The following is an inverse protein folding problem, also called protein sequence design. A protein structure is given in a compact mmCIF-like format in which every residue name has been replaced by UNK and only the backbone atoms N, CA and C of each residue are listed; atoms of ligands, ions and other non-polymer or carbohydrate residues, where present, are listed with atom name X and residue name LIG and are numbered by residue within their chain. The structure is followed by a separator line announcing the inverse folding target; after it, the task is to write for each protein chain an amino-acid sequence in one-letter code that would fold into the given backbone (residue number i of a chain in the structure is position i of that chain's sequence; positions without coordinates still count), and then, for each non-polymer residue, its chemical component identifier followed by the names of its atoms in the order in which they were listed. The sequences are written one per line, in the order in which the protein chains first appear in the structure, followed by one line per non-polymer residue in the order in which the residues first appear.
data_IF_103434602759
#
_entry.id   IF_103434602759
#
_cell.length_a   1.000
_cell.length_b   1.000
_cell.length_c   1.000
_cell.angle_alpha   90.00
_cell.angle_beta   90.00
_cell.angle_gamma   90.00
#
_symmetry.space_group_name_H-M   'P 1'
#
loop_
_entity.id
_entity.type
_entity.pdbx_description
1 polymer ?
#
# COMPACT_ATOMS: atom_id res chain seq x y z
N UNK A 1 1.31 4.94 18.32
CA UNK A 1 0.48 4.70 17.96
C UNK A 1 -0.77 4.20 18.61
N UNK A 2 -0.53 3.12 19.69
CA UNK A 2 -1.94 2.91 20.26
C UNK A 2 -2.67 4.44 21.16
N UNK A 3 -1.95 5.47 20.67
CA UNK A 3 -2.09 6.85 21.30
C UNK A 3 -2.95 7.49 20.53
N UNK A 4 -3.63 7.18 18.97
CA UNK A 4 -4.64 7.62 17.98
C UNK A 4 -5.73 7.16 18.80
N UNK A 5 -5.89 6.12 18.72
CA UNK A 5 -7.42 5.52 19.09
C UNK A 5 -7.35 5.35 20.32
N UNK A 6 -6.74 6.03 21.74
CA UNK A 6 -6.85 6.52 22.55
C UNK A 6 -7.80 7.18 23.40
N UNK A 7 -8.93 6.80 23.90
CA UNK A 7 -9.96 8.12 24.19
C UNK A 7 -10.92 8.10 22.96
N UNK A 8 -11.06 7.86 21.87
CA UNK A 8 -11.61 8.21 20.83
C UNK A 8 -13.12 7.18 20.78
N UNK A 9 -14.02 7.72 20.82
CA UNK A 9 -15.85 7.21 21.09
C UNK A 9 -17.02 8.00 19.96
N UNK A 10 -17.45 6.97 19.58
CA UNK A 10 -18.91 7.81 18.81
C UNK A 10 -18.56 8.32 17.53
N UNK A 11 -18.89 10.02 17.44
CA UNK A 11 -19.17 10.78 16.73
C UNK A 11 -17.55 11.48 16.38
N UNK A 12 -16.76 11.47 17.49
CA UNK A 12 -15.12 11.25 17.12
C UNK A 12 -14.86 10.48 16.24
N UNK A 13 -14.98 9.06 16.88
CA UNK A 13 -14.19 7.93 15.72
C UNK A 13 -15.27 7.89 14.33
N UNK A 14 -16.25 8.67 14.34
CA UNK A 14 -16.83 8.52 13.18
C UNK A 14 -16.11 9.70 11.78
N UNK A 15 -15.92 10.98 12.77
CA UNK A 15 -15.28 11.67 11.77
C UNK A 15 -13.73 11.47 11.98
N UNK A 16 -12.98 10.54 12.62
CA UNK A 16 -11.79 10.50 12.52
C UNK A 16 -11.88 9.11 11.19
N UNK A 17 -12.49 8.61 10.92
CA UNK A 17 -12.89 7.56 9.62
C UNK A 17 -13.13 7.88 8.70
N UNK A 18 -14.20 8.78 8.68
CA UNK A 18 -14.33 9.96 7.08
C UNK A 18 -13.16 11.12 6.99
N UNK A 19 -12.47 11.94 7.95
CA UNK A 19 -11.15 12.34 7.52
C UNK A 19 -10.07 11.34 6.88
N UNK A 20 -10.45 10.41 7.24
CA UNK A 20 -9.18 8.63 6.58
C UNK A 20 -9.81 8.86 5.41
N UNK A 21 -10.78 8.32 4.82
CA UNK A 21 -11.49 8.13 3.55
C UNK A 21 -11.79 9.61 2.71
N UNK A 22 -11.35 10.53 3.15
CA UNK A 22 -11.46 11.76 2.64
C UNK A 22 -9.97 12.18 2.36
N UNK A 23 -8.73 11.78 3.05
CA UNK A 23 -7.32 12.07 2.78
C UNK A 23 -6.94 11.18 1.81
N UNK A 24 -7.54 10.04 1.48
CA UNK A 24 -7.33 8.90 0.52
C UNK A 24 -8.03 9.66 -0.67
N UNK A 25 -8.63 10.56 -0.89
CA UNK A 25 -9.85 11.05 -2.02
C UNK A 25 -11.05 10.33 -2.30
N UNK A 26 -11.54 9.84 -1.37
CA UNK A 26 -13.14 9.40 -1.41
C UNK A 26 -13.95 10.50 -0.95
N UNK A 27 -15.03 9.87 -1.43
CA UNK A 27 -16.19 11.19 -1.38
C UNK A 27 -17.31 10.35 -0.29
N UNK A 28 -15.98 10.59 1.54
CA UNK A 28 -17.45 9.89 2.09
C UNK A 28 -17.81 11.15 2.68
N UNK A 29 -19.53 10.72 3.13
CA UNK A 29 -20.13 10.65 3.54
C UNK A 29 -20.46 10.43 5.26
N UNK A 30 -21.14 11.00 6.27
CA UNK A 30 -20.77 10.59 7.32
C UNK A 30 -22.13 11.75 8.29
N UNK A 31 -22.00 11.53 9.25
CA UNK A 31 -23.36 12.08 10.39
C UNK A 31 -24.82 12.01 10.23
N UNK A 32 -24.71 10.48 9.09
CA UNK A 32 -26.53 10.12 8.50
C UNK A 32 -27.16 10.35 9.89
N UNK A 33 -28.65 10.81 8.76
CA UNK A 33 -29.77 9.90 10.04
C UNK A 33 -30.10 8.68 10.23
N UNK A 34 -30.43 8.73 11.75
CA UNK A 34 -31.16 7.47 11.53
C UNK A 34 -32.59 7.56 11.23
N UNK A 35 -33.04 6.38 10.41
CA UNK A 35 -34.49 6.59 9.53
C UNK A 35 -34.78 5.31 10.04
N UNK A 36 -36.13 5.48 10.11
CA UNK A 36 -37.52 4.43 10.25
C UNK A 36 -37.31 3.07 9.66
N UNK A 37 -36.76 1.80 9.44
CA UNK A 37 -37.46 1.29 8.19
C UNK A 37 -39.02 1.13 8.03
N UNK A 38 -39.26 1.62 8.40
CA UNK A 38 -40.90 1.50 8.12
C UNK A 38 -41.37 2.42 7.09
N UNK A 39 -40.54 3.59 7.03
CA UNK A 39 -40.44 4.81 6.04
C UNK A 39 -39.81 4.57 4.70
N UNK A 40 -38.70 3.38 4.51
CA UNK A 40 -38.30 2.70 3.73
C UNK A 40 -39.04 1.47 3.43
N UNK A 41 -39.47 0.33 3.99
CA UNK A 41 -39.86 -0.31 3.25
C UNK A 41 -40.83 -0.89 4.17
N UNK A 42 -42.24 -1.81 3.73
CA UNK A 42 -43.19 -2.33 4.73
C UNK A 42 -42.92 -3.60 5.12
N UNK A 43 -43.41 -3.91 6.48
CA UNK A 43 -43.49 -5.17 7.14
C UNK A 43 -42.00 -4.90 8.67
N UNK A 44 -41.95 -3.59 8.66
CA UNK A 44 -41.00 -3.16 9.78
C UNK A 44 -41.43 -2.69 11.21
N UNK A 45 -41.69 -2.36 12.13
CA UNK A 45 -41.93 -2.17 13.75
C UNK A 45 -41.65 -0.81 13.73
N UNK A 46 -42.51 0.54 14.26
CA UNK A 46 -42.01 2.14 14.45
C UNK A 46 -40.47 1.79 14.79
N UNK A 47 -40.25 0.76 15.91
CA UNK A 47 -38.75 1.06 17.23
C UNK A 47 -37.85 0.81 15.72
N UNK A 48 -38.02 -0.06 14.42
CA UNK A 48 -36.62 -0.39 14.22
C UNK A 48 -36.31 0.84 12.86
N UNK A 49 -34.60 0.97 13.34
CA UNK A 49 -34.00 2.27 12.69
C UNK A 49 -32.78 1.88 11.79
N UNK A 50 -32.75 2.31 10.82
CA UNK A 50 -31.49 2.33 9.73
C UNK A 50 -30.44 3.58 10.35
N UNK A 51 -29.20 2.83 10.33
CA UNK A 51 -28.25 3.59 10.74
C UNK A 51 -26.74 3.40 10.44
N UNK A 52 -25.96 4.07 10.00
CA UNK A 52 -24.88 3.95 9.03
C UNK A 52 -23.48 4.52 9.69
N UNK A 53 -22.57 4.07 10.02
CA UNK A 53 -21.84 5.70 9.70
C UNK A 53 -21.09 6.53 8.69
N UNK A 54 -20.75 5.49 7.77
CA UNK A 54 -20.17 6.11 6.48
C UNK A 54 -21.37 6.01 5.31
N UNK A 55 -20.99 6.40 4.13
CA UNK A 55 -21.83 6.06 2.88
C UNK A 55 -20.55 6.96 2.07
N UNK A 56 -20.11 5.92 0.94
CA UNK A 56 -19.18 5.96 -0.09
C UNK A 56 -19.79 6.00 -1.28
N UNK A 57 -20.39 6.26 -2.03
CA UNK A 57 -20.18 6.58 -3.72
C UNK A 57 -19.12 5.85 -4.41
N UNK A 58 -18.90 4.63 -5.58
CA UNK A 58 -17.90 5.00 -5.34
C UNK A 58 -18.39 4.26 -7.49
N UNK A 59 -18.21 4.86 -8.37
CA UNK A 59 -18.49 4.44 -9.49
C UNK A 59 -20.34 4.02 -9.71
N UNK A 60 -20.51 2.57 -9.28
CA UNK A 60 -21.77 1.92 -9.66
C UNK A 60 -21.89 1.13 -8.20
N UNK A 61 -21.20 1.70 -7.06
CA UNK A 61 -21.11 0.52 -5.91
C UNK A 61 -21.25 1.79 -4.88
N UNK A 62 -21.68 1.35 -3.91
CA UNK A 62 -21.90 2.48 -2.75
C UNK A 62 -21.52 1.48 -1.61
N UNK A 63 -20.08 2.26 -1.08
CA UNK A 63 -19.49 1.61 -0.08
C UNK A 63 -19.92 1.92 1.50
N UNK A 64 -20.75 0.85 2.27
CA UNK A 64 -21.63 1.24 3.49
C UNK A 64 -20.61 0.77 4.69
N UNK A 65 -20.40 1.90 5.83
CA UNK A 65 -18.65 1.78 6.36
C UNK A 65 -20.16 1.81 8.30
N UNK A 66 -19.27 0.43 8.74
CA UNK A 66 -19.76 1.24 10.01
C UNK A 66 -18.71 0.53 10.88
N UNK A 67 -18.23 1.56 12.12
CA UNK A 67 -17.14 1.76 12.98
C UNK A 67 -17.76 1.70 14.61
N UNK A 68 -16.58 0.69 15.74
CA UNK A 68 -17.22 0.70 16.89
C UNK A 68 -16.01 0.79 17.57
N UNK A 69 -15.87 1.44 18.50
CA UNK A 69 -14.51 1.62 20.06
C UNK A 69 -15.34 0.23 20.88
N UNK A 70 -16.46 -0.46 20.71
CA UNK A 70 -16.87 -1.10 22.05
C UNK A 70 -15.57 -2.37 22.06
N UNK A 71 -15.01 -2.22 23.49
CA UNK A 71 -14.29 -3.19 23.80
C UNK A 71 -14.50 -4.51 23.96
N UNK A 72 -16.28 -5.04 24.50
CA UNK A 72 -16.93 -6.06 24.42
C UNK A 72 -17.14 -6.90 23.72
N UNK A 73 -16.43 -8.36 22.99
CA UNK A 73 -16.51 -9.13 22.46
C UNK A 73 -18.61 -9.60 21.57
N UNK A 74 -19.07 -9.61 22.89
CA UNK A 74 -20.68 -9.98 22.58
C UNK A 74 -21.10 -8.36 22.21
N UNK A 75 -20.81 -6.85 22.35
CA UNK A 75 -21.48 -6.01 21.95
C UNK A 75 -20.78 -5.60 20.83
N UNK A 76 -19.55 -6.11 20.48
CA UNK A 76 -19.05 -5.92 18.58
C UNK A 76 -20.17 -7.46 17.94
N UNK A 77 -20.23 -7.87 18.36
CA UNK A 77 -20.66 -9.04 17.96
C UNK A 77 -22.29 -8.48 17.10
N UNK A 78 -22.75 -8.32 18.56
CA UNK A 78 -24.28 -7.68 18.24
C UNK A 78 -24.50 -6.49 17.21
N UNK A 79 -23.05 -6.07 17.05
CA UNK A 79 -23.19 -4.87 16.78
C UNK A 79 -23.45 -5.10 14.73
N UNK A 80 -22.17 -6.18 14.89
CA UNK A 80 -21.83 -6.50 13.20
C UNK A 80 -23.04 -7.17 12.80
N UNK A 81 -23.84 -8.03 13.75
CA UNK A 81 -25.14 -8.99 13.23
C UNK A 81 -26.50 -8.11 12.94
N UNK A 82 -25.97 -6.70 13.75
CA UNK A 82 -27.09 -5.72 13.30
C UNK A 82 -26.96 -4.89 12.22
N UNK A 83 -25.84 -4.92 12.27
CA UNK A 83 -24.78 -4.14 10.48
C UNK A 83 -25.34 -4.99 9.61
N UNK A 84 -24.98 -5.86 9.33
CA UNK A 84 -25.06 -7.44 8.30
C UNK A 84 -26.61 -7.51 7.80
N UNK A 85 -27.27 -7.06 9.12
CA UNK A 85 -28.93 -7.21 8.64
C UNK A 85 -29.10 -6.04 8.42
N UNK A 86 -28.77 -4.86 8.58
CA UNK A 86 -29.14 -3.80 7.57
C UNK A 86 -28.83 -3.67 6.34
N UNK A 87 -27.34 -3.62 5.97
CA UNK A 87 -26.83 -4.02 4.35
C UNK A 87 -27.37 -4.99 3.96
N UNK A 88 -28.36 -6.07 4.38
CA UNK A 88 -28.74 -6.93 3.59
C UNK A 88 -30.63 -6.10 3.32
N UNK A 89 -31.14 -5.39 4.57
CA UNK A 89 -32.26 -4.55 3.70
C UNK A 89 -32.07 -3.49 2.20
N UNK A 90 -30.83 -2.79 2.97
CA UNK A 90 -30.75 -2.02 1.81
C UNK A 90 -30.26 -2.22 0.30
N UNK A 91 -30.03 -3.60 0.01
CA UNK A 91 -29.35 -4.49 -1.31
C UNK A 91 -30.23 -4.70 -1.84
N UNK A 92 -31.71 -4.53 -1.09
CA UNK A 92 -32.80 -5.20 -1.33
C UNK A 92 -34.06 -4.20 -2.20
N UNK A 93 -33.64 -2.61 -1.84
CA UNK A 93 -34.58 -1.76 -2.54
C UNK A 93 -33.94 -1.10 -4.08
N UNK A 94 -34.91 -0.72 -4.23
CA UNK A 94 -34.71 -0.10 -5.45
C UNK A 94 -34.09 1.18 -5.74
N UNK A 95 -32.96 1.52 -5.94
CA UNK A 95 -32.33 2.98 -5.57
C UNK A 95 -32.93 4.05 -6.46
N UNK A 96 -33.14 5.03 -5.98
CA UNK A 96 -33.63 6.76 -6.34
C UNK A 96 -33.73 7.75 -5.65
N UNK A 97 -33.46 9.01 -5.93
CA UNK A 97 -33.27 10.27 -5.44
C UNK A 97 -33.71 10.39 -4.22
N UNK A 98 -35.08 9.99 -3.98
CA UNK A 98 -35.98 9.57 -2.67
C UNK A 98 -35.39 8.87 -1.47
N UNK A 99 -34.66 7.78 -2.00
CA UNK A 99 -34.22 6.65 -0.67
C UNK A 99 -32.80 7.33 -0.45
N UNK A 100 -32.29 7.86 -1.51
CA UNK A 100 -31.16 8.44 -0.71
C UNK A 100 -30.90 9.34 -0.01
N UNK A 101 -32.16 10.21 -0.08
CA UNK A 101 -32.83 11.59 0.52
C UNK A 101 -33.12 10.92 2.17
N UNK A 102 -33.81 10.11 2.10
CA UNK A 102 -34.28 9.60 3.47
C UNK A 102 -33.30 8.21 4.54
N UNK A 103 -31.82 8.04 3.64
CA UNK A 103 -30.78 7.15 4.33
C UNK A 103 -29.52 9.01 4.55
N UNK A 104 -30.07 10.18 4.69
CA UNK A 104 -29.46 11.02 5.00
C UNK A 104 -28.63 11.83 4.37
N UNK A 105 -28.81 11.19 2.69
CA UNK A 105 -27.72 12.05 1.63
C UNK A 105 -28.65 13.61 1.38
N UNK A 106 -27.87 14.57 1.51
CA UNK A 106 -28.06 15.66 1.38
C UNK A 106 -28.10 16.56 -0.06
N UNK A 107 -29.27 17.36 -0.81
CA UNK A 107 -29.87 17.25 -2.16
C UNK A 107 -28.65 17.95 -3.43
N UNK A 108 -28.03 18.59 -2.62
CA UNK A 108 -26.18 18.40 -3.26
C UNK A 108 -25.03 17.43 -3.75
N UNK A 109 -25.42 16.56 -2.74
CA UNK A 109 -24.78 15.25 -3.35
C UNK A 109 -25.25 14.11 -3.98
N UNK A 110 -26.50 14.17 -3.63
CA UNK A 110 -27.63 12.90 -4.24
C UNK A 110 -27.37 12.40 -6.00
N UNK A 111 -26.73 13.51 -6.62
CA UNK A 111 -25.86 13.09 -8.01
C UNK A 111 -25.05 12.19 -8.42
N UNK A 112 -24.05 12.18 -7.13
CA UNK A 112 -23.05 11.07 -6.98
C UNK A 112 -23.76 9.95 -6.59
N UNK A 113 -25.19 9.84 -6.19
CA UNK A 113 -25.56 8.30 -5.79
C UNK A 113 -26.49 7.32 -7.29
N UNK A 114 -26.94 8.50 -8.17
CA UNK A 114 -27.87 8.24 -9.02
C UNK A 114 -27.36 7.39 -9.82
N UNK A 115 -26.08 6.36 -10.05
CA UNK A 115 -25.80 5.19 -10.59
C UNK A 115 -24.80 4.31 -9.98
N UNK A 116 -25.59 4.37 -8.69
CA UNK A 116 -25.09 3.09 -7.90
C UNK A 116 -26.42 1.97 -8.27
N UNK A 117 -25.39 0.65 -8.22
CA UNK A 117 -26.14 -0.33 -8.78
C UNK A 117 -25.97 -1.62 -8.07
N UNK A 118 -25.02 -1.45 -6.92
CA UNK A 118 -24.93 -2.56 -5.73
C UNK A 118 -24.32 -2.06 -4.42
N UNK A 119 -24.54 -2.28 -3.43
CA UNK A 119 -23.56 -2.19 -1.84
C UNK A 119 -22.82 -3.29 -1.80
N UNK A 120 -21.83 -2.64 -1.37
CA UNK A 120 -21.37 -3.68 -0.32
C UNK A 120 -20.34 -2.81 1.10
N UNK A 121 -20.10 -3.59 1.97
CA UNK A 121 -19.84 -3.25 2.95
C UNK A 121 -18.82 -3.22 3.99
N UNK A 122 -18.40 -2.28 4.72
CA UNK A 122 -17.39 -2.36 5.58
C UNK A 122 -17.45 -2.10 7.42
N UNK A 123 -17.03 -3.26 8.24
CA UNK A 123 -17.13 -2.92 9.58
C UNK A 123 -15.79 -2.54 10.27
N UNK A 124 -15.41 -1.89 11.40
CA UNK A 124 -14.45 -1.67 11.42
C UNK A 124 -14.69 -1.68 13.11
N UNK A 125 -13.82 -2.65 14.13
CA UNK A 125 -13.36 -3.00 15.28
C UNK A 125 -12.13 -2.19 15.48
N UNK A 126 -11.87 -1.17 16.11
CA UNK A 126 -10.47 -0.09 17.02
C UNK A 126 -10.04 -0.81 17.77
N UNK A 127 -11.24 -1.27 18.86
CA UNK A 127 -10.33 -2.06 19.70
C UNK A 127 -9.96 -3.91 19.91
N UNK A 128 -10.85 -4.73 18.87
CA UNK A 128 -10.21 -5.73 18.97
C UNK A 128 -8.96 -6.22 17.57
N UNK A 129 -8.04 -7.47 17.95
CA UNK A 129 -7.64 -7.93 16.87
C UNK A 129 -8.18 -9.44 16.12
N UNK A 130 -7.82 -9.74 14.99
CA UNK A 130 -8.80 -10.56 14.76
C UNK A 130 -8.52 -12.14 15.38
N UNK A 131 -7.53 -12.12 15.93
CA UNK A 131 -7.35 -12.93 16.61
C UNK A 131 -8.41 -13.11 17.69
N UNK A 132 -8.39 -11.84 18.25
CA UNK A 132 -9.58 -11.60 19.13
C UNK A 132 -10.94 -12.11 19.02
N UNK A 133 -11.17 -11.59 18.37
CA UNK A 133 -12.74 -11.71 17.58
C UNK A 133 -12.80 -12.53 16.76
N UNK A 134 -13.58 -13.48 16.65
CA UNK A 134 -14.22 -13.98 14.97
C UNK A 134 -15.41 -13.84 14.80
N UNK A 135 -15.99 -12.33 13.53
CA UNK A 135 -16.83 -12.20 12.91
C UNK A 135 -17.12 -13.11 11.73
N UNK A 136 -18.68 -13.73 11.52
CA UNK A 136 -19.15 -14.74 10.63
C UNK A 136 -18.83 -13.26 9.35
N UNK A 137 -18.42 -14.72 8.53
CA UNK A 137 -18.10 -13.99 6.88
C UNK A 137 -19.59 -13.52 6.35
N UNK A 138 -19.77 -12.49 5.99
CA UNK A 138 -21.10 -11.95 5.18
C UNK A 138 -20.51 -11.60 3.50
N UNK A 139 -21.32 -11.98 2.78
CA UNK A 139 -21.21 -11.11 1.35
C UNK A 139 -21.06 -10.17 1.42
N UNK A 140 -20.13 -9.36 0.31
CA UNK A 140 -19.78 -8.17 -0.09
C UNK A 140 -19.40 -7.36 1.42
N UNK A 141 -19.31 -7.92 2.71
CA UNK A 141 -18.85 -7.16 3.83
C UNK A 141 -17.13 -7.76 4.23
N UNK A 142 -15.99 -6.63 4.07
CA UNK A 142 -14.80 -6.52 4.53
C UNK A 142 -14.91 -6.19 5.95
N UNK A 143 -14.35 -6.81 7.03
CA UNK A 143 -14.03 -6.71 8.23
C UNK A 143 -12.86 -6.14 8.85
N UNK A 144 -12.33 -4.70 9.11
CA UNK A 144 -11.22 -4.39 9.50
C UNK A 144 -11.10 -4.59 10.98
N UNK A 145 -9.79 -5.18 11.31
CA UNK A 145 -10.15 -4.97 13.19
C UNK A 145 -8.87 -3.95 13.44
N UNK A 146 -8.42 -3.85 14.18
CA UNK A 146 -7.62 -2.57 15.21
C UNK A 146 -6.61 -2.30 14.15
N UNK A 147 -5.88 -3.25 14.08
CA UNK A 147 -4.17 -3.09 13.02
C UNK A 147 -4.69 -3.04 11.61
N UNK A 148 -5.71 -3.37 11.24
CA UNK A 148 -5.98 -2.84 9.74
C UNK A 148 -6.61 -1.92 9.55
N UNK A 149 -7.49 -0.95 10.41
CA UNK A 149 -7.28 0.47 10.50
C UNK A 149 -6.72 1.59 10.74
N UNK A 150 -5.73 1.07 11.45
CA UNK A 150 -4.39 1.63 12.18
C UNK A 150 -3.42 1.70 10.83
N UNK A 151 -3.39 0.51 10.45
CA UNK A 151 -3.14 0.81 8.90
C UNK A 151 -3.55 1.86 7.65
N UNK A 152 -4.75 1.43 7.83
CA UNK A 152 -5.04 2.70 6.63
C UNK A 152 -5.13 3.64 7.24
N UNK A 153 -5.23 4.42 8.43
CA UNK A 153 -5.26 5.62 8.74
C UNK A 153 -3.25 6.01 8.16
N UNK A 154 -2.49 5.24 8.44
CA UNK A 154 -1.02 5.22 8.55
C UNK A 154 -0.41 5.71 7.04
N UNK A 155 -1.14 5.00 6.32
CA UNK A 155 -1.03 5.11 4.67
C UNK A 155 -2.22 6.31 3.60
N UNK A 156 -3.08 6.55 4.56
CA UNK A 156 -3.91 8.20 4.52
C UNK A 156 -2.73 9.24 4.85
N UNK A 157 -2.17 8.86 5.87
CA UNK A 157 -1.20 10.17 6.32
C UNK A 157 0.38 10.14 5.55
N UNK A 158 0.80 9.40 5.13
CA UNK A 158 1.86 8.75 4.10
C UNK A 158 1.70 8.78 3.30
N UNK A 159 0.74 8.59 2.71
CA UNK A 159 0.78 8.38 0.85
C UNK A 159 -0.55 8.85 0.24
N UNK A 160 -1.65 9.49 1.38
CA UNK A 160 -2.44 10.06 0.89
C UNK A 160 -3.78 9.53 -0.38
N UNK A 161 -4.17 10.27 -1.24
CA UNK A 161 -4.79 9.76 -2.62
C UNK A 161 -4.46 8.26 -2.86
N UNK A 162 -2.88 8.04 -2.98
CA UNK A 162 -2.42 6.94 -3.61
C UNK A 162 -2.81 5.73 -2.45
N UNK A 163 -3.62 6.27 -1.75
CA UNK A 163 -4.03 4.79 -0.97
C UNK A 163 -5.36 4.16 -1.50
N UNK A 164 -6.17 5.27 -2.12
CA UNK A 164 -7.40 4.70 -2.79
C UNK A 164 -7.19 3.73 -3.18
N UNK A 165 -7.21 3.77 -4.29
CA UNK A 165 -7.33 2.26 -5.47
C UNK A 165 -6.35 0.91 -4.50
N UNK A 166 -5.96 0.87 -2.95
CA UNK A 166 -5.43 -0.24 -2.20
C UNK A 166 -6.32 -0.33 -1.49
N UNK A 167 -7.18 0.50 -1.11
CA UNK A 167 -8.58 0.23 -0.46
C UNK A 167 -9.59 -0.26 -1.09
N UNK A 168 -9.75 -0.03 -2.12
CA UNK A 168 -10.93 -0.01 -2.92
C UNK A 168 -10.89 -1.83 -3.95
N UNK A 169 -9.92 -1.74 -3.87
CA UNK A 169 -9.39 -3.16 -4.62
C UNK A 169 -9.75 -4.24 -3.29
N UNK A 170 -10.17 -4.15 -2.03
CA UNK A 170 -10.24 -4.98 -0.75
C UNK A 170 -11.89 -5.44 -1.34
N UNK A 171 -12.69 -4.25 -1.88
CA UNK A 171 -13.73 -4.41 -2.64
C UNK A 171 -14.36 -5.22 -4.51
N UNK A 172 -12.96 -5.81 -4.46
CA UNK A 172 -13.01 -6.12 -6.03
C UNK A 172 -13.87 -5.00 -6.84
N UNK A 173 -13.61 -3.64 -6.08
CA UNK A 173 -13.79 -2.34 -7.37
C UNK A 173 -12.49 -2.30 -8.51
N UNK A 174 -12.80 -2.59 -9.37
CA UNK A 174 -11.58 -2.30 -10.25
C UNK A 174 -11.91 -1.00 -10.72
N UNK A 175 -11.27 -0.21 -10.84
CA UNK A 175 -11.09 1.06 -11.58
C UNK A 175 -10.74 1.17 -12.85
N UNK A 176 -11.38 0.45 -13.55
CA UNK A 176 -11.10 0.00 -15.00
C UNK A 176 -11.34 1.49 -15.80
N UNK A 177 -10.13 2.54 -16.12
CA UNK A 177 -10.59 2.99 -17.03
C UNK A 177 -10.46 2.78 -18.09
N UNK A 178 -11.15 2.37 -19.19
CA UNK A 178 -10.52 2.31 -20.51
C UNK A 178 -9.02 2.62 -21.39
N UNK A 179 -8.21 3.44 -20.25
CA UNK A 179 -7.37 4.05 -20.96
C UNK A 179 -5.96 3.08 -20.71
N UNK A 180 -4.86 2.89 -21.57
CA UNK A 180 -3.54 2.61 -21.18
C UNK A 180 -2.32 3.54 -21.22
N UNK A 181 -1.68 3.38 -20.48
CA UNK A 181 -0.44 4.24 -20.60
C UNK A 181 0.68 3.17 -21.79
N UNK A 182 0.88 3.93 -22.07
CA UNK A 182 1.61 3.81 -23.62
C UNK A 182 3.08 3.85 -24.09
N UNK A 183 3.76 3.11 -23.56
CA UNK A 183 5.08 3.37 -22.99
C UNK A 183 6.25 2.92 -24.78
N UNK A 184 6.67 3.84 -25.16
CA UNK A 184 7.13 3.94 -26.41
C UNK A 184 8.77 4.00 -26.71
N UNK A 185 9.08 2.90 -27.65
CA UNK A 185 10.83 3.43 -27.53
C UNK A 185 11.52 4.84 -27.27
N UNK A 186 10.62 5.87 -28.20
CA UNK A 186 11.11 7.06 -28.45
C UNK A 186 11.16 7.59 -27.22
N UNK A 187 10.24 7.49 -26.84
CA UNK A 187 9.97 8.78 -25.41
C UNK A 187 10.29 8.00 -23.75
N UNK A 188 9.93 6.95 -23.87
CA UNK A 188 10.48 6.14 -22.82
C UNK A 188 11.50 5.39 -22.63
N UNK A 189 12.69 5.22 -23.50
CA UNK A 189 13.45 4.91 -23.88
C UNK A 189 13.56 3.29 -24.00
N UNK A 190 12.50 2.98 -24.06
CA UNK A 190 11.69 1.23 -23.87
C UNK A 190 12.82 0.51 -24.53
N UNK A 191 13.58 -0.39 -23.72
CA UNK A 191 14.31 -1.46 -24.17
C UNK A 191 13.51 -3.08 -23.52
N UNK A 192 13.48 -3.47 -24.90
CA UNK A 192 13.07 -5.26 -24.72
C UNK A 192 13.99 -5.96 -24.94
N UNK A 193 13.98 -6.91 -24.12
CA UNK A 193 14.81 -8.52 -24.26
C UNK A 193 13.93 -9.64 -23.57
N UNK A 194 13.98 -10.32 -24.89
CA UNK A 194 12.66 -11.68 -24.64
C UNK A 194 13.39 -13.00 -24.44
N UNK A 195 12.84 -13.85 -24.37
CA UNK A 195 12.83 -14.81 -23.29
C UNK A 195 14.19 -15.34 -22.91
N UNK A 196 14.54 -14.81 -21.42
CA UNK A 196 15.22 -14.41 -20.36
C UNK A 196 14.38 -15.33 -19.14
N UNK A 197 15.84 -16.37 -18.50
CA UNK A 197 15.23 -16.77 -17.71
C UNK A 197 15.56 -16.32 -16.32
N UNK A 198 14.95 -15.80 -15.00
CA UNK A 198 14.99 -14.73 -14.22
C UNK A 198 15.14 -15.54 -12.72
N UNK A 199 14.69 -16.28 -12.43
CA UNK A 199 15.43 -17.13 -11.30
C UNK A 199 16.43 -18.50 -11.63
N UNK A 200 17.06 -18.42 -10.78
CA UNK A 200 18.46 -19.75 -10.86
C UNK A 200 17.50 -21.21 -10.82
N UNK A 201 18.13 -21.97 -11.35
CA UNK A 201 17.27 -23.28 -11.40
C UNK A 201 17.68 -23.97 -10.28
N UNK A 202 16.31 -24.18 -9.52
CA UNK A 202 15.31 -25.03 -8.40
C UNK A 202 15.03 -26.20 -9.43
N UNK A 203 14.92 -27.14 -8.86
CA UNK A 203 14.40 -28.38 -9.25
C UNK A 203 13.11 -28.57 -10.05
N UNK A 204 12.58 -27.59 -9.76
CA UNK A 204 11.48 -26.74 -10.66
C UNK A 204 11.73 -27.01 -12.31
N UNK A 205 11.82 -27.74 -13.01
CA UNK A 205 11.48 -27.67 -14.41
C UNK A 205 10.40 -26.54 -15.15
N UNK A 206 9.47 -26.14 -14.42
CA UNK A 206 7.96 -25.12 -14.53
C UNK A 206 8.98 -24.10 -14.60
N UNK A 207 10.14 -23.26 -14.48
CA UNK A 207 10.31 -21.85 -14.83
C UNK A 207 9.95 -21.25 -15.97
N UNK A 208 8.69 -20.60 -16.26
CA UNK A 208 8.70 -19.64 -17.00
C UNK A 208 9.19 -18.97 -17.63
N UNK A 209 9.81 -18.70 -19.10
CA UNK A 209 10.53 -17.81 -19.86
C UNK A 209 10.18 -16.48 -19.55
N UNK A 210 10.67 -15.24 -19.63
CA UNK A 210 10.25 -14.27 -19.10
C UNK A 210 10.67 -13.16 -20.21
N UNK A 211 9.57 -11.75 -20.58
CA UNK A 211 9.87 -11.19 -21.43
C UNK A 211 10.39 -9.87 -20.09
N UNK A 212 11.56 -9.00 -20.53
CA UNK A 212 12.13 -7.88 -19.67
C UNK A 212 12.29 -7.00 -20.95
N UNK A 213 11.68 -5.86 -19.89
CA UNK A 213 11.02 -4.52 -20.37
C UNK A 213 12.00 -3.22 -19.73
N UNK A 214 12.98 -2.57 -20.55
CA UNK A 214 13.42 -1.40 -19.04
C UNK A 214 12.58 0.00 -20.34
N UNK A 215 12.24 0.63 -19.24
CA UNK A 215 12.18 2.33 -19.66
C UNK A 215 11.76 3.30 -18.01
N UNK A 216 11.54 4.37 -18.80
CA UNK A 216 11.74 5.90 -18.20
C UNK A 216 10.38 6.20 -18.02
N UNK A 217 9.53 6.48 -17.08
CA UNK A 217 8.26 6.51 -16.69
C UNK A 217 7.88 8.13 -15.44
N UNK A 218 7.00 8.77 -15.87
CA UNK A 218 6.42 9.29 -14.44
C UNK A 218 5.97 8.43 -13.67
N UNK A 219 6.27 8.67 -12.08
CA UNK A 219 6.42 7.88 -11.31
C UNK A 219 4.52 7.99 -10.81
N UNK A 220 4.12 9.38 -11.46
CA UNK A 220 2.70 9.54 -10.88
C UNK A 220 1.67 8.81 -11.62
N UNK A 221 2.41 8.25 -12.95
CA UNK A 221 1.72 7.49 -13.81
C UNK A 221 1.30 6.27 -13.90
N UNK A 222 2.07 5.59 -12.78
CA UNK A 222 2.29 4.18 -12.44
C UNK A 222 1.56 4.25 -10.79
N UNK A 223 1.92 5.20 -9.49
CA UNK A 223 1.78 4.87 -8.79
C UNK A 223 0.42 4.97 -8.35
N UNK A 224 -1.03 4.93 -9.02
CA UNK A 224 -2.29 4.70 -8.79
C UNK A 224 -2.88 3.05 -9.97
N UNK A 225 -1.68 2.72 -10.32
CA UNK A 225 -2.09 1.26 -11.17
C UNK A 225 -1.19 0.30 -10.03
N UNK A 226 -0.15 0.25 -9.24
CA UNK A 226 1.20 -0.07 -9.03
C UNK A 226 0.27 -0.84 -7.57
N UNK A 227 0.72 -2.05 -7.33
CA UNK A 227 0.08 -3.84 -5.79
C UNK A 227 1.75 -3.76 -5.68
N UNK A 228 1.77 -3.92 -3.97
CA UNK A 228 2.71 -4.34 -3.26
C UNK A 228 2.12 -5.90 -2.52
N UNK A 229 2.82 -6.57 -2.76
CA UNK A 229 2.29 -7.88 -1.94
C UNK A 229 3.07 -7.64 -0.66
N UNK A 230 2.27 -7.11 0.27
CA UNK A 230 2.89 -6.67 1.86
C UNK A 230 2.42 -7.76 2.53
N UNK A 231 3.72 -8.35 3.22
CA UNK A 231 2.78 -8.96 4.35
C UNK A 231 1.78 -8.82 5.25
N UNK A 232 1.31 -7.17 5.12
CA UNK A 232 0.33 -6.16 6.40
C UNK A 232 -0.54 -6.27 5.56
N UNK A 233 -0.97 -6.67 4.49
CA UNK A 233 -2.39 -7.04 3.61
C UNK A 233 -3.62 -6.17 4.24
N UNK A 234 -4.03 -5.67 4.00
CA UNK A 234 -5.49 -5.18 4.67
C UNK A 234 -6.47 -6.37 3.66
N UNK A 235 -7.78 -6.60 4.96
CA UNK A 235 -8.61 -7.59 4.59
C UNK A 235 -9.37 -7.41 2.97
N UNK A 236 -9.79 -8.70 2.49
CA UNK A 236 -10.37 -8.68 1.32
C UNK A 236 -11.36 -9.25 0.92
N UNK A 237 -12.40 -9.55 -0.10
CA UNK A 237 -13.40 -10.12 -0.42
C UNK A 237 -12.92 -11.09 -1.14
N UNK A 238 -11.88 -11.12 -2.27
CA UNK A 238 -11.17 -12.11 -2.99
C UNK A 238 -10.52 -12.95 -2.00
N UNK A 239 -10.10 -14.17 -2.10
CA UNK A 239 -9.80 -15.36 -1.49
C UNK A 239 -7.83 -15.29 -1.36
N UNK A 240 -6.89 -15.02 -0.05
CA UNK A 240 -6.04 -14.49 0.00
C UNK A 240 -4.81 -15.86 -0.38
N UNK A 241 -5.43 -16.43 -1.33
CA UNK A 241 -4.34 -17.91 -2.28
C UNK A 241 -2.67 -16.70 -2.61
N UNK A 242 -2.44 -15.54 -2.73
CA UNK A 242 -1.30 -14.81 -3.02
C UNK A 242 -0.33 -15.10 -1.58
N UNK A 243 1.06 -15.16 -2.01
CA UNK A 243 2.32 -15.20 -1.07
C UNK A 243 2.28 -13.51 -0.86
N UNK A 244 1.73 -13.29 0.06
CA UNK A 244 2.43 -11.74 0.72
C UNK A 244 4.09 -11.98 1.29
N UNK A 245 4.51 -11.75 0.38
CA UNK A 245 6.42 -11.81 0.90
C UNK A 245 7.27 -10.15 1.08
N UNK A 246 6.67 -9.23 1.04
CA UNK A 246 7.29 -8.22 0.51
C UNK A 246 6.99 -7.40 2.32
N UNK A 247 7.33 -7.01 2.82
CA UNK A 247 7.94 -6.10 4.10
C UNK A 247 7.07 -4.91 4.42
N UNK A 248 6.23 -4.33 5.15
CA UNK A 248 5.38 -3.46 5.74
C UNK A 248 6.59 -2.03 5.38
N UNK A 249 5.55 -1.34 4.76
CA UNK A 249 6.26 0.00 4.31
C UNK A 249 6.51 0.75 5.51
N UNK A 250 7.63 1.24 5.74
CA UNK A 250 8.32 1.98 6.93
C UNK A 250 8.45 3.29 6.52
N UNK A 251 7.52 4.58 7.30
CA UNK A 251 7.48 5.53 7.34
C UNK A 251 8.02 6.25 7.56
N UNK A 252 8.96 6.08 8.36
CA UNK A 252 10.21 7.14 9.11
C UNK A 252 11.21 6.88 7.42
N UNK A 253 11.50 5.57 7.32
CA UNK A 253 12.46 5.65 5.96
C UNK A 253 11.81 6.50 4.72
N UNK A 254 10.97 6.05 4.30
CA UNK A 254 9.75 6.85 3.36
C UNK A 254 10.03 8.69 3.67
N UNK A 255 9.74 8.88 4.66
CA UNK A 255 10.15 10.31 4.85
C UNK A 255 11.65 11.14 4.77
N UNK A 256 12.75 10.22 5.38
CA UNK A 256 13.96 10.40 4.88
C UNK A 256 14.03 10.64 3.49
N UNK A 257 13.52 8.98 2.63
CA UNK A 257 13.72 9.07 1.39
C UNK A 257 13.14 10.54 0.63
N UNK A 258 12.14 10.37 0.77
CA UNK A 258 11.21 12.16 0.41
C UNK A 258 11.97 13.17 0.84
N UNK A 259 12.78 13.51 1.77
CA UNK A 259 13.19 14.63 2.23
C UNK A 259 14.34 15.06 1.20
N UNK A 260 14.89 14.12 0.57
CA UNK A 260 15.55 14.79 -0.54
C UNK A 260 15.12 15.54 -2.09
N UNK A 261 13.99 14.47 -2.47
CA UNK A 261 13.37 14.93 -3.01
C UNK A 261 12.57 16.40 -3.19
N UNK A 262 12.09 16.87 -1.94
CA UNK A 262 11.66 18.21 -1.31
C UNK A 262 12.27 19.33 -1.13
N UNK A 263 14.17 18.97 -1.32
CA UNK A 263 14.88 19.89 -1.18
C UNK A 263 15.46 20.28 -2.05
N UNK A 264 15.54 19.52 -3.52
CA UNK A 264 16.14 19.12 -4.67
C UNK A 264 15.44 19.02 -5.78
N UNK A 265 15.48 19.49 -7.16
CA UNK A 265 13.98 19.56 -8.00
C UNK A 265 15.13 18.34 -9.17
N UNK A 266 16.21 18.71 -9.25
CA UNK A 266 16.98 17.94 -9.91
C UNK A 266 17.40 16.54 -9.45
N UNK A 267 16.94 16.02 -7.78
CA UNK A 267 17.71 14.46 -7.77
C UNK A 267 16.44 13.79 -8.03
N UNK A 268 16.94 12.53 -8.50
CA UNK A 268 16.51 11.13 -9.16
C UNK A 268 17.23 10.09 -8.46
N UNK A 269 16.41 9.15 -8.42
CA UNK A 269 16.98 8.20 -7.57
C UNK A 269 17.57 7.21 -8.76
N UNK A 270 18.68 6.75 -8.99
CA UNK A 270 19.44 5.89 -10.46
C UNK A 270 19.20 4.59 -10.34
N UNK A 271 18.96 3.92 -8.78
CA UNK A 271 18.41 2.54 -8.85
C UNK A 271 17.00 2.28 -9.47
N UNK A 272 16.59 1.47 -10.47
CA UNK A 272 15.82 0.97 -11.03
C UNK A 272 14.68 0.65 -9.96
N UNK A 273 13.06 0.60 -10.23
CA UNK A 273 12.10 -0.01 -9.34
C UNK A 273 12.02 -1.46 -10.38
N UNK A 274 11.95 -2.33 -9.59
CA UNK A 274 11.91 -3.50 -10.02
C UNK A 274 10.23 -4.08 -10.27
N UNK A 275 9.72 -4.39 -11.25
CA UNK A 275 8.22 -4.55 -11.25
C UNK A 275 8.02 -5.93 -12.10
N UNK A 276 6.64 -6.42 -11.91
CA UNK A 276 6.14 -7.41 -13.07
C UNK A 276 4.92 -7.09 -13.24
N UNK A 277 4.55 -7.55 -14.65
CA UNK A 277 3.40 -6.70 -15.59
C UNK A 277 2.55 -7.93 -15.46
N UNK A 278 1.20 -7.45 -15.17
CA UNK A 278 0.19 -8.21 -15.34
C UNK A 278 0.30 -9.21 -16.68
N UNK A 279 -0.37 -9.91 -17.05
CA UNK A 279 -1.38 -10.39 -18.33
C UNK A 279 -1.94 -9.64 -19.41
N UNK A 280 -2.49 -8.57 -18.49
CA UNK A 280 -3.31 -7.51 -19.25
C UNK A 280 -2.15 -6.44 -20.15
N UNK A 281 -1.28 -6.62 -19.81
CA UNK A 281 -0.11 -5.72 -20.38
C UNK A 281 0.34 -6.28 -21.98
N UNK A 282 0.15 -5.58 -23.22
CA UNK A 282 0.48 -6.09 -24.18
C UNK A 282 2.10 -5.17 -24.88
N UNK A 283 2.64 -6.18 -25.16
CA UNK A 283 3.71 -5.35 -26.30
C UNK A 283 3.01 -5.75 -28.27
N UNK A 284 2.83 -4.63 -28.41
CA UNK A 284 2.53 -4.31 -30.31
C UNK A 284 2.99 -3.55 -30.90
N UNK A 285 3.49 -3.53 -31.88
CA UNK A 285 3.86 -2.33 -32.98
C UNK A 285 2.28 -1.41 -32.94
N UNK A 286 2.27 0.11 -32.76
CA UNK A 286 1.33 0.44 -32.86
C UNK A 286 0.61 0.65 -34.63
N UNK A 287 0.02 1.64 -34.80
CA UNK A 287 -0.45 2.10 -36.55
C UNK A 287 0.83 2.67 -37.09
N UNK A 288 1.62 3.21 -36.86
CA UNK A 288 2.89 3.67 -37.25
C UNK A 288 4.29 2.68 -37.36
N UNK A 289 3.91 1.57 -36.62
CA UNK A 289 4.70 0.59 -36.69
C UNK A 289 6.19 0.69 -35.55
N UNK A 290 5.82 1.87 -34.68
CA UNK A 290 6.62 2.19 -33.52
C UNK A 290 6.38 1.05 -32.33
N UNK A 291 7.46 0.17 -31.37
CA UNK A 291 7.06 -0.33 -30.89
C UNK A 291 6.40 -0.06 -29.34
N UNK A 292 5.28 -0.65 -28.99
CA UNK A 292 4.62 -0.04 -27.95
C UNK A 292 4.78 -1.22 -26.86
N UNK A 293 4.51 -0.87 -25.28
CA UNK A 293 3.92 -1.30 -24.19
C UNK A 293 2.90 -0.81 -23.59
N UNK A 294 1.59 -1.65 -23.95
CA UNK A 294 0.57 -1.14 -23.10
C UNK A 294 0.15 -1.23 -21.82
N UNK A 295 0.19 -0.77 -20.95
CA UNK A 295 -0.06 -0.98 -19.49
C UNK A 295 -1.53 -0.61 -19.67
N UNK A 296 -2.60 -1.38 -19.37
CA UNK A 296 -3.95 -1.04 -18.58
C UNK A 296 -3.88 0.00 -17.00
N UNK A 297 -4.40 0.50 -17.21
CA UNK A 297 -4.72 1.52 -16.36
C UNK A 297 -5.68 1.42 -15.03
N UNK A 298 -5.35 0.00 -14.13
CA UNK A 298 -6.36 -0.69 -13.68
C UNK A 298 -4.97 -1.18 -12.16
N UNK A 299 -5.47 -1.03 -11.10
CA UNK A 299 -4.91 -1.50 -10.01
C UNK A 299 -4.35 -3.10 -10.22
N UNK A 300 -2.88 -3.27 -9.71
CA UNK A 300 -2.16 -4.59 -9.60
C UNK A 300 -2.17 -5.09 -11.51
N UNK A 301 -2.24 -3.78 -12.46
CA UNK A 301 -1.34 -4.22 -13.58
C UNK A 301 0.09 -4.11 -13.30
N UNK A 302 0.63 -3.64 -12.48
CA UNK A 302 2.12 -3.65 -12.06
C UNK A 302 1.90 -3.93 -10.55
N UNK A 303 2.79 -4.98 -10.40
CA UNK A 303 3.10 -5.43 -9.36
C UNK A 303 4.70 -5.04 -8.96
N UNK A 304 5.24 -3.88 -7.87
CA UNK A 304 6.42 -3.58 -7.31
C UNK A 304 6.96 -5.27 -6.67
N UNK A 305 8.17 -5.32 -6.92
CA UNK A 305 8.70 -6.37 -6.47
C UNK A 305 10.30 -5.63 -5.67
N UNK A 306 10.86 -4.64 -6.14
CA UNK A 306 11.84 -4.23 -5.38
C UNK A 306 11.79 -2.44 -5.76
N UNK A 307 12.23 -1.33 -4.57
CA UNK A 307 12.03 -0.08 -4.41
C UNK A 307 10.79 0.17 -4.22
N UNK A 308 10.24 -0.15 -3.45
CA UNK A 308 8.50 -0.02 -2.79
C UNK A 308 9.22 1.57 -2.46
N UNK A 309 9.72 1.41 -0.97
CA UNK A 309 9.75 2.94 -0.13
C UNK A 309 10.60 4.21 -1.42
N UNK A 310 11.50 3.88 -2.19
CA UNK A 310 11.36 4.89 -3.44
C UNK A 310 10.44 4.93 -4.71
N UNK A 311 9.45 4.26 -4.20
CA UNK A 311 8.64 4.23 -5.42
C UNK A 311 7.28 5.42 -4.62
N UNK A 312 7.42 5.15 -3.44
CA UNK A 312 6.26 5.68 -2.56
C UNK A 312 6.53 6.90 -1.73
N UNK A 313 7.90 7.25 -2.01
CA UNK A 313 8.24 8.63 -1.71
C UNK A 313 7.91 9.71 -2.46
N UNK A 314 7.43 9.24 -3.49
CA UNK A 314 6.75 10.25 -4.68
C UNK A 314 5.37 10.15 -3.93
N UNK A 315 4.84 9.91 -3.03
CA UNK A 315 3.30 9.41 -3.05
C UNK A 315 3.24 11.02 -2.04
N UNK A 316 3.50 12.05 -2.95
CA UNK A 316 3.15 13.52 -1.31
C UNK A 316 3.24 14.46 -2.53
N UNK A 317 2.22 14.89 -2.79
CA UNK A 317 1.80 16.21 -3.78
C UNK A 317 2.64 17.52 -3.28
N UNK A 318 3.23 17.73 -2.18
CA UNK A 318 4.35 18.62 -2.36
C UNK A 318 5.38 18.15 -3.53
N UNK A 319 5.68 17.46 -2.88
CA UNK A 319 6.79 16.74 -4.29
C UNK A 319 6.33 16.52 -5.75
N UNK A 320 5.09 16.35 -5.97
CA UNK A 320 4.31 16.03 -7.24
C UNK A 320 4.58 17.43 -7.68
N UNK A 321 3.93 18.97 -6.80
CA UNK A 321 4.25 20.11 -7.16
C UNK A 321 5.80 20.24 -7.87
N UNK A 322 6.71 19.80 -6.58
CA UNK A 322 8.09 20.65 -7.24
C UNK A 322 9.17 19.60 -8.14
N UNK A 323 8.71 18.48 -8.50
CA UNK A 323 9.47 17.55 -9.53
C UNK A 323 8.64 17.59 -11.05
N UNK A 324 6.74 18.07 -11.07
CA UNK A 324 6.75 18.29 -12.23
C UNK A 324 6.53 17.01 -13.01
N UNK A 325 6.23 17.78 -14.35
CA UNK A 325 6.42 17.18 -15.71
C UNK A 325 7.57 15.92 -15.97
N UNK A 326 8.53 16.31 -15.35
CA UNK A 326 10.34 16.20 -15.77
C UNK A 326 10.48 14.95 -15.22
N UNK A 327 9.78 14.58 -14.04
CA UNK A 327 10.72 13.59 -13.06
C UNK A 327 10.53 12.31 -13.63
N UNK A 328 11.55 11.68 -14.32
CA UNK A 328 11.14 10.16 -14.76
C UNK A 328 12.16 9.32 -13.90
N UNK A 329 11.46 7.85 -13.50
CA UNK A 329 12.39 7.24 -13.16
C UNK A 329 12.47 5.70 -13.76
N UNK A 330 13.64 5.41 -13.74
CA UNK A 330 13.85 4.22 -14.13
C UNK A 330 13.17 3.01 -13.67
N UNK A 331 12.45 2.18 -14.51
CA UNK A 331 11.77 0.50 -14.26
C UNK A 331 12.07 -0.42 -15.15
N UNK A 332 12.34 -1.61 -14.60
CA UNK A 332 12.45 -3.04 -15.04
C UNK A 332 11.89 -3.42 -14.89
N UNK A 333 10.58 -3.97 -15.64
CA UNK A 333 9.59 -4.75 -16.06
C UNK A 333 9.86 -5.92 -16.17
N UNK A 334 9.19 -7.39 -15.85
CA UNK A 334 8.98 -8.20 -16.31
C UNK A 334 8.02 -8.95 -16.68
N UNK A 335 7.31 -9.33 -17.26
CA UNK A 335 6.37 -10.15 -17.87
C UNK A 335 7.09 -11.80 -18.08
N UNK A 336 6.46 -12.67 -17.52
CA UNK A 336 6.20 -13.96 -17.30
C UNK A 336 5.38 -14.72 -18.89
N UNK A 337 6.09 -15.67 -19.26
CA UNK A 337 5.48 -16.01 -20.74
C UNK A 337 4.40 -17.71 -19.83
N UNK A 338 3.69 -17.40 -19.44
CA UNK A 338 2.24 -18.17 -18.71
C UNK A 338 1.81 -17.94 -18.12
N UNK A 339 0.25 -17.80 -18.32
CA UNK A 339 -1.38 -17.59 -18.00
C UNK A 339 -1.85 -17.68 -16.76
N UNK A 340 -0.60 -18.85 -16.09
CA UNK A 340 -1.06 -19.28 -14.71
C UNK A 340 -1.06 -18.91 -13.65
N UNK A 341 -2.20 -17.83 -13.15
CA UNK A 341 -1.79 -16.61 -11.88
C UNK A 341 -0.79 -17.35 -10.83
N UNK A 342 -1.15 -18.57 -10.35
CA UNK A 342 0.06 -18.80 -9.34
C UNK A 342 1.00 -19.06 -9.57
N UNK A 343 1.55 -19.11 -10.21
CA UNK A 343 3.05 -19.66 -10.84
C UNK A 343 3.65 -18.17 -11.72
N UNK A 344 2.85 -17.10 -11.65
CA UNK A 344 3.63 -15.75 -11.90
C UNK A 344 3.60 -15.40 -10.26
N UNK A 345 2.73 -15.44 -9.12
CA UNK A 345 2.76 -15.20 -8.17
C UNK A 345 4.20 -15.82 -7.11
N UNK A 346 4.41 -17.34 -7.50
CA UNK A 346 5.14 -18.04 -6.82
C UNK A 346 6.49 -17.66 -7.37
N UNK A 347 6.96 -17.30 -8.82
CA UNK A 347 7.87 -16.75 -9.22
C UNK A 347 7.93 -15.13 -8.82
N UNK A 348 7.02 -14.56 -8.89
CA UNK A 348 7.25 -13.12 -7.94
C UNK A 348 7.88 -13.26 -7.28
N UNK A 349 7.39 -14.08 -5.87
CA UNK A 349 8.00 -13.98 -4.21
C UNK A 349 9.45 -14.68 -4.67
N UNK A 350 9.64 -15.76 -5.30
CA UNK A 350 10.95 -16.33 -5.93
C UNK A 350 12.06 -15.36 -5.93
N UNK A 351 11.98 -14.25 -7.23
CA UNK A 351 12.55 -13.05 -7.45
C UNK A 351 12.98 -12.20 -6.19
N UNK A 352 12.14 -11.76 -5.60
CA UNK A 352 12.09 -11.25 -4.51
C UNK A 352 13.09 -11.65 -3.34
N UNK A 353 12.99 -12.98 -3.59
CA UNK A 353 14.27 -13.59 -2.32
C UNK A 353 15.15 -14.34 -3.28
N UNK A 354 15.60 -14.29 -4.19
CA UNK A 354 16.72 -14.16 -4.86
C UNK A 354 17.02 -13.18 -4.72
N UNK A 355 16.96 -11.51 -5.23
CA UNK A 355 17.22 -10.46 -5.25
C UNK A 355 17.86 -9.74 -3.49
N UNK A 356 17.25 -10.30 -2.79
CA UNK A 356 17.21 -9.57 -1.24
C UNK A 356 18.44 -10.36 -0.99
N UNK A 357 18.55 -11.77 -0.89
CA UNK A 357 19.51 -12.86 -0.33
C UNK A 357 20.23 -12.76 -1.16
N UNK A 358 21.29 -12.29 -2.40
CA UNK A 358 22.48 -11.80 -3.17
C UNK A 358 22.44 -10.54 -2.81
N UNK A 359 21.78 -9.67 -2.56
CA UNK A 359 22.27 -8.31 -1.93
C UNK A 359 22.92 -8.63 -1.02
N UNK A 360 24.56 -8.10 -0.74
CA UNK A 360 25.34 -8.45 0.46
C UNK A 360 25.07 -7.38 0.74
N UNK A 361 24.45 -7.29 2.52
CA UNK A 361 24.86 -5.66 3.00
C UNK A 361 26.61 -5.15 3.04
N UNK A 362 26.89 -3.54 2.51
CA UNK A 362 27.55 -3.49 2.37
C UNK A 362 28.07 -3.35 4.24
N UNK A 363 28.93 -3.56 4.66
CA UNK A 363 29.57 -3.43 6.37
C UNK A 363 29.03 -1.86 6.64
N UNK A 364 28.47 -1.50 7.82
CA UNK A 364 28.46 0.39 8.30
C UNK A 364 30.37 0.73 8.25
N UNK A 365 30.84 0.03 8.63
CA UNK A 365 32.53 0.59 9.20
C UNK A 365 32.96 0.66 7.58
N UNK A 366 32.31 0.60 6.27
CA UNK A 366 33.19 0.42 4.91
C UNK A 366 32.47 1.61 4.72
N UNK A 367 30.60 1.82 4.61
CA UNK A 367 30.38 2.94 4.48
C UNK A 367 30.78 4.19 5.04
N UNK A 368 30.31 4.12 6.18
CA UNK A 368 31.48 5.63 6.77
C UNK A 368 32.71 5.69 7.19
N UNK A 369 33.68 4.91 6.31
CA UNK A 369 35.08 5.10 5.86
C UNK A 369 35.00 5.69 4.72
N UNK A 370 33.63 5.44 3.55
CA UNK A 370 33.82 6.02 2.48
C UNK A 370 33.07 7.76 2.70
N UNK A 371 32.28 7.86 3.27
CA UNK A 371 31.68 8.71 3.44
C UNK A 371 32.66 9.70 4.52
N UNK A 372 33.99 9.58 5.07
CA UNK A 372 34.61 9.96 5.84
C UNK A 372 35.60 10.73 4.72
N UNK A 373 36.18 9.71 3.83
CA UNK A 373 36.95 9.75 2.95
C UNK A 373 36.01 11.12 1.53
N UNK A 374 34.90 11.29 1.77
CA UNK A 374 33.93 12.28 0.72
C UNK A 374 33.77 13.34 1.73
N UNK A 375 34.47 13.67 3.06
CA UNK A 375 34.38 14.72 3.76
C UNK A 375 32.66 14.77 4.79
N UNK A 376 32.48 13.83 5.14
CA UNK A 376 31.22 13.75 5.91
C UNK A 376 31.95 14.22 7.03
N UNK A 377 31.17 15.45 8.15
CA UNK A 377 31.31 16.06 9.27
C UNK A 377 30.68 15.26 10.99
N UNK A 378 29.71 13.81 10.42
CA UNK A 378 28.62 13.38 11.06
C UNK A 378 29.80 12.51 12.09
N UNK A 379 29.22 12.82 13.53
CA UNK A 379 29.77 12.51 14.61
C UNK A 379 30.09 10.99 14.66
N UNK A 380 29.19 9.95 14.10
CA UNK A 380 29.10 8.89 13.93
C UNK A 380 30.73 8.09 12.80
N UNK A 381 30.48 8.78 11.95
CA UNK A 381 31.30 8.97 10.89
C UNK A 381 33.20 8.84 11.36
N UNK A 382 32.90 9.91 12.15
CA UNK A 382 34.10 10.56 12.86
C UNK A 382 34.63 9.35 13.60
N UNK A 383 33.69 9.09 15.03
CA UNK A 383 33.73 8.41 15.32
C UNK A 383 34.20 6.60 15.20
N UNK A 384 33.62 6.33 13.58
CA UNK A 384 34.02 4.82 13.52
C UNK A 384 35.47 5.03 13.17
N UNK A 385 35.68 6.38 12.48
CA UNK A 385 36.95 6.65 11.93
C UNK A 385 38.54 6.23 12.67
N UNK A 386 37.83 6.95 14.13
CA UNK A 386 38.96 7.10 15.14
C UNK A 386 38.84 5.61 15.61
N UNK A 387 37.82 4.63 15.99
CA UNK A 387 37.83 3.27 16.21
C UNK A 387 38.55 2.75 15.24
N UNK A 388 38.35 2.60 13.95
CA UNK A 388 39.24 2.00 12.75
C UNK A 388 40.85 1.99 13.20
N UNK A 389 41.36 3.33 13.31
CA UNK A 389 42.46 3.75 13.26
C UNK A 389 43.02 3.28 14.66
N UNK A 390 42.21 3.42 15.85
CA UNK A 390 43.00 3.05 17.26
C UNK A 390 43.54 1.05 16.38
N UNK A 391 42.66 0.84 16.57
CA UNK A 391 42.37 -0.47 15.63
C UNK A 391 44.11 -1.22 15.35
N UNK A 392 44.51 -0.04 13.90
CA UNK A 392 45.61 -0.18 13.38
C UNK A 392 47.12 -0.29 14.22
N UNK A 393 46.62 0.52 15.34
CA UNK A 393 47.64 0.72 16.30
C UNK A 393 47.93 -0.89 17.13
N UNK A 394 49.60 -1.27 17.06
CA UNK A 394 49.89 -2.29 17.94
C UNK A 394 48.96 -2.13 19.18
N UNK A 395 49.17 -1.09 19.95
CA UNK A 395 48.50 -1.27 21.49
C UNK A 395 47.38 -1.26 21.90
N UNK A 396 46.52 -0.84 20.56
CA UNK A 396 45.20 -1.11 20.68
C UNK A 396 44.21 -1.90 19.07
N UNK A 397 45.62 -2.65 19.02
CA UNK A 397 44.61 -3.86 17.69
C UNK A 397 43.90 -4.94 18.16
N UNK A 398 42.44 -4.89 17.83
CA UNK A 398 41.52 -5.60 18.05
C UNK A 398 40.78 -5.37 19.04
N UNK A 399 40.91 -4.07 20.16
CA UNK A 399 40.47 -3.94 21.24
C UNK A 399 39.29 -3.49 21.38
N UNK A 400 38.39 -2.94 20.10
CA UNK A 400 37.76 -2.42 19.46
C UNK A 400 36.68 -3.15 18.61
N UNK A 401 35.75 -3.95 19.03
CA UNK A 401 34.94 -4.44 17.64
C UNK A 401 33.76 -3.36 17.26
N UNK A 402 34.07 -4.09 16.02
CA UNK A 402 33.59 -3.05 14.82
C UNK A 402 32.31 -3.72 14.02
N UNK A 403 32.23 -4.98 14.45
CA UNK A 403 31.23 -6.31 14.05
C UNK A 403 30.13 -6.31 14.66
N UNK A 404 30.14 -5.51 16.40
CA UNK A 404 29.03 -6.34 16.60
C UNK A 404 27.95 -5.52 16.38
N UNK A 405 27.70 -4.48 15.78
CA UNK A 405 26.82 -3.65 15.85
C UNK A 405 25.67 -3.84 15.10
N UNK A 406 24.99 -4.88 14.84
CA UNK A 406 23.69 -4.53 14.53
C UNK A 406 22.37 -3.56 15.04
N UNK A 407 22.76 -2.85 16.19
CA UNK A 407 22.32 -2.25 17.52
C UNK A 407 22.42 -0.39 17.66
N UNK A 408 23.06 -0.19 17.13
CA UNK A 408 23.85 0.64 17.13
C UNK A 408 24.38 1.54 18.15
N UNK A 409 24.68 0.34 19.07
CA UNK A 409 25.41 0.95 20.23
C UNK A 409 26.48 0.14 20.57
N UNK A 410 27.71 1.07 20.26
CA UNK A 410 29.01 0.74 20.19
C UNK A 410 29.08 0.26 21.77
N UNK A 411 29.10 -0.82 21.96
CA UNK A 411 29.02 -1.07 23.77
C UNK A 411 30.83 -1.29 23.92
N UNK A 412 31.45 -0.89 23.76
CA UNK A 412 33.08 -1.13 24.95
C UNK A 412 32.66 -1.98 26.33
N UNK A 413 33.11 -3.37 25.61
CA UNK A 413 33.15 -3.99 27.07
C UNK A 413 34.50 -3.87 27.70
N UNK A 414 34.42 -3.21 28.51
CA UNK A 414 35.41 -2.86 29.31
C UNK A 414 35.78 -4.30 29.99
N UNK A 415 37.12 -4.83 29.08
CA UNK A 415 37.76 -5.91 30.10
C UNK A 415 38.48 -5.51 30.62
N UNK A 416 38.37 -5.85 32.32
CA UNK A 416 39.63 -5.59 33.33
C UNK A 416 41.44 -5.96 32.20
N UNK A 417 41.92 -4.46 32.75
CA UNK A 417 43.56 -4.46 32.23
C UNK A 417 44.25 -5.71 33.71
N UNK A 418 43.95 -6.74 32.78
CA UNK A 418 45.40 -7.64 33.33
C UNK A 418 46.31 -6.95 32.88
N UNK A 419 47.55 -5.96 34.11
CA UNK A 419 48.90 -5.82 34.09
C UNK A 419 49.86 -6.94 33.92
N UNK A 420 50.26 -7.30 32.65
CA UNK A 420 51.84 -8.43 33.13
C UNK A 420 52.70 -7.76 33.57
#
# INVERSE_FOLDING_TARGET
MDKFLQGKEGKELEKIGADIFKAIGLDCFYDLVQVQLKNITSGYLENEHLEFDYMIPEDQVCLIGEITSRGEKRNIKKKYDKFIHQINIIKKLEYSDDIWQKLGIQQEHIRKFRNIQSIKGFFISTTQEKFDLTLSNAEDVVVFYKSDFIRLYEYSQNIGRWTRNYFLNKFSLDHRTHNSISIYEKNHELIRSTNKKISKKYEDNDAPFSDLYTFTISPYEILDIVHVYRQDELPSLQDSSTYNYQRPLNFDKLKEIRKNLLTDCDFIFPSNILVILSKECKYMKDGDGNSCLYIPKKYGSISVIDGQHRLFSYADEKVESIMQDDCKIMVTAVSFRTYKQEIITKFSARVFIEININQTKVEITHLDKIAYELGSNDSKVIATKIIATLNTRESFRGFFDIASDKTNKGIIQAGIIIDT
#
